data_IF_954127699328
#
_entry.id   IF_954127699328
#
_cell.length_a   1.000
_cell.length_b   1.000
_cell.length_c   1.000
_cell.angle_alpha   90.00
_cell.angle_beta   90.00
_cell.angle_gamma   90.00
#
_symmetry.space_group_name_H-M   'P 1'
#
loop_
_entity.id
_entity.type
_entity.pdbx_description
1 polymer ?
#
# COMPACT_ATOMS: atom_id res chain seq x y z
N UNK A 1 -1.52 -5.19 27.81
CA UNK A 1 -0.11 -4.87 27.37
C UNK A 1 0.36 -5.45 26.15
N UNK A 2 0.36 -4.72 25.24
CA UNK A 2 0.78 -4.93 24.04
C UNK A 2 2.20 -4.58 23.78
N UNK A 3 2.97 -5.88 23.81
CA UNK A 3 4.63 -6.11 23.69
C UNK A 3 5.13 -5.17 22.55
N UNK A 4 5.47 -4.09 22.32
CA UNK A 4 5.80 -3.32 21.16
C UNK A 4 7.46 -3.95 21.08
N UNK A 5 7.93 -4.95 20.22
CA UNK A 5 9.08 -5.17 20.11
C UNK A 5 10.05 -4.07 20.01
N UNK A 6 11.43 -4.39 20.70
CA UNK A 6 12.22 -3.25 20.42
C UNK A 6 12.88 -3.44 19.01
N UNK A 7 13.08 -2.17 18.55
CA UNK A 7 13.74 -2.54 17.19
C UNK A 7 15.07 -2.56 17.28
N UNK A 8 15.66 -3.78 16.18
CA UNK A 8 17.43 -3.82 15.96
C UNK A 8 17.99 -2.78 15.10
N UNK A 9 18.50 -2.26 15.55
CA UNK A 9 19.27 -1.65 14.46
C UNK A 9 20.67 -1.86 14.77
N UNK A 10 21.25 -1.20 12.82
CA UNK A 10 23.20 -2.19 13.09
C UNK A 10 24.00 -0.72 13.78
N UNK A 11 25.37 -1.03 14.12
CA UNK A 11 25.61 0.31 14.21
C UNK A 11 26.62 1.09 13.35
N UNK A 12 26.42 0.32 12.39
CA UNK A 12 26.82 1.22 10.74
C UNK A 12 25.85 2.08 10.70
N UNK A 13 24.46 1.65 10.72
CA UNK A 13 23.62 2.23 9.90
C UNK A 13 22.08 2.27 11.36
N UNK A 14 22.69 3.26 12.13
CA UNK A 14 21.63 3.65 13.07
C UNK A 14 20.18 4.10 13.23
N UNK A 15 19.72 4.47 11.99
CA UNK A 15 18.83 5.55 11.75
C UNK A 15 17.95 4.06 10.51
N UNK A 16 18.44 3.12 10.31
CA UNK A 16 17.82 1.78 9.94
C UNK A 16 17.00 1.14 11.07
N UNK A 17 15.61 1.27 10.98
CA UNK A 17 15.16 0.37 12.73
C UNK A 17 14.52 -0.71 12.30
N UNK A 18 14.73 -2.00 12.69
CA UNK A 18 14.00 -3.31 12.47
C UNK A 18 13.44 -3.90 13.42
N UNK A 19 11.96 -4.00 12.90
CA UNK A 19 11.08 -4.48 13.96
C UNK A 19 10.67 -5.65 13.16
N UNK A 20 10.77 -6.75 14.18
CA UNK A 20 10.79 -8.06 13.76
C UNK A 20 9.19 -8.62 14.82
N UNK A 21 8.55 -9.69 13.66
CA UNK A 21 7.06 -10.35 13.98
C UNK A 21 6.91 -11.71 13.45
N UNK A 22 7.46 -12.89 14.54
CA UNK A 22 7.19 -13.98 14.34
C UNK A 22 8.65 -14.30 14.82
N UNK A 23 8.76 -15.98 14.22
CA UNK A 23 10.26 -16.35 14.66
C UNK A 23 11.54 -15.73 13.50
N UNK A 24 11.74 -14.54 14.28
CA UNK A 24 12.84 -13.38 13.26
C UNK A 24 13.85 -13.79 14.02
N UNK A 25 15.23 -14.27 14.15
CA UNK A 25 16.48 -14.02 14.77
C UNK A 25 17.27 -12.78 14.72
N UNK A 26 17.54 -12.02 16.01
CA UNK A 26 17.78 -10.90 16.39
C UNK A 26 19.07 -10.44 14.88
N UNK A 27 20.05 -11.74 14.72
CA UNK A 27 21.16 -11.49 13.47
C UNK A 27 20.54 -11.28 12.21
N UNK A 28 19.46 -12.03 11.75
CA UNK A 28 18.62 -11.68 10.49
C UNK A 28 18.44 -10.17 10.72
N UNK A 29 17.73 -9.79 11.75
CA UNK A 29 17.33 -8.30 11.75
C UNK A 29 18.34 -7.32 11.45
N UNK A 30 19.58 -7.71 12.29
CA UNK A 30 20.65 -7.04 12.29
C UNK A 30 21.64 -6.74 10.52
N UNK A 31 21.67 -8.59 10.36
CA UNK A 31 21.55 -8.41 8.36
C UNK A 31 20.87 -7.52 7.63
N UNK A 32 19.66 -7.40 8.07
CA UNK A 32 18.59 -6.62 6.66
C UNK A 32 18.95 -4.77 7.62
N UNK A 33 18.92 -4.75 8.38
CA UNK A 33 19.34 -3.42 9.15
C UNK A 33 20.57 -2.92 8.12
N UNK A 34 21.93 -4.05 8.02
CA UNK A 34 23.46 -3.57 7.35
C UNK A 34 22.75 -3.15 5.94
N UNK A 35 21.81 -4.27 5.24
CA UNK A 35 21.66 -4.58 4.14
C UNK A 35 20.69 -3.30 3.19
N UNK A 36 19.73 -3.24 4.08
CA UNK A 36 18.78 -1.60 3.96
C UNK A 36 19.83 -0.26 4.13
N UNK A 37 20.51 -0.09 4.97
CA UNK A 37 21.41 0.77 4.85
C UNK A 37 22.67 1.03 4.21
N UNK A 38 22.82 0.15 3.52
CA UNK A 38 23.88 -0.08 2.48
C UNK A 38 23.42 0.25 0.99
N UNK A 39 22.09 -0.40 1.15
CA UNK A 39 21.56 0.45 -0.22
C UNK A 39 20.78 1.51 -0.26
N UNK A 40 20.74 2.39 0.91
CA UNK A 40 20.40 3.36 1.61
C UNK A 40 21.47 4.53 1.29
N UNK A 41 22.44 4.26 1.74
CA UNK A 41 23.83 4.99 1.92
C UNK A 41 24.06 5.27 0.27
N UNK A 42 24.26 4.09 -0.74
CA UNK A 42 24.48 3.97 -1.87
C UNK A 42 23.81 5.06 -3.05
N UNK A 43 22.58 5.47 -2.49
CA UNK A 43 21.75 6.14 -3.07
C UNK A 43 21.54 7.78 -2.07
N UNK A 44 22.29 7.61 -1.80
CA UNK A 44 22.34 9.07 -0.83
C UNK A 44 20.92 9.37 0.22
N UNK A 45 20.64 8.38 0.38
CA UNK A 45 18.92 8.81 1.26
C UNK A 45 20.04 9.06 2.68
N UNK A 46 19.10 9.96 3.27
CA UNK A 46 19.32 11.00 4.52
C UNK A 46 17.77 10.67 5.22
N UNK A 47 18.50 10.19 6.38
CA UNK A 47 16.69 10.15 7.38
C UNK A 47 16.48 8.68 7.75
N UNK A 48 17.03 7.64 6.99
CA UNK A 48 16.96 6.47 7.33
C UNK A 48 16.07 5.36 7.06
N UNK A 49 15.66 4.69 7.57
CA UNK A 49 14.19 4.01 7.13
C UNK A 49 13.65 2.84 8.32
N UNK A 50 12.65 2.84 8.81
CA UNK A 50 11.65 1.80 9.30
C UNK A 50 11.42 0.90 8.45
N UNK A 51 12.19 -0.51 8.49
CA UNK A 51 11.77 -1.99 8.74
C UNK A 51 11.11 -3.00 8.92
N UNK A 52 10.29 -3.44 8.93
CA UNK A 52 9.32 -4.61 9.37
C UNK A 52 9.96 -5.97 8.78
N UNK A 53 10.27 -7.05 9.54
CA UNK A 53 10.54 -8.07 9.19
C UNK A 53 9.18 -9.22 9.46
N UNK A 54 8.51 -10.02 8.60
CA UNK A 54 7.18 -11.05 9.69
C UNK A 54 7.12 -12.01 8.58
N UNK A 55 7.73 -13.43 9.71
CA UNK A 55 7.92 -14.52 9.28
C UNK A 55 6.49 -15.78 9.18
N UNK A 56 5.96 -16.52 8.63
CA UNK A 56 5.19 -17.60 9.13
C UNK A 56 5.94 -18.10 10.22
N UNK A 57 5.19 -19.02 11.21
CA UNK A 57 5.56 -20.13 11.92
C UNK A 57 6.67 -21.17 11.27
N UNK A 58 6.92 -20.87 10.03
CA UNK A 58 7.85 -21.88 9.50
C UNK A 58 9.54 -21.10 9.43
N UNK A 59 10.47 -21.65 9.77
CA UNK A 59 11.69 -21.29 9.82
C UNK A 59 12.46 -20.93 8.64
N UNK A 60 11.83 -21.76 7.79
CA UNK A 60 12.30 -21.47 6.23
C UNK A 60 11.59 -21.03 5.69
N UNK A 61 10.38 -20.48 5.83
CA UNK A 61 9.15 -20.24 5.28
C UNK A 61 9.03 -19.05 4.64
N UNK A 62 8.41 -18.34 3.90
CA UNK A 62 8.54 -16.95 3.14
C UNK A 62 8.00 -15.71 4.74
N UNK A 63 9.47 -14.91 3.91
CA UNK A 63 9.18 -13.27 5.17
C UNK A 63 8.48 -12.41 3.76
N UNK A 64 7.81 -11.66 4.86
CA UNK A 64 7.31 -10.49 4.16
C UNK A 64 8.52 -9.35 4.84
N UNK A 65 9.04 -8.60 3.94
CA UNK A 65 10.14 -7.35 4.06
C UNK A 65 8.69 -6.35 3.48
N UNK A 66 8.86 -4.89 4.82
CA UNK A 66 8.33 -3.79 4.70
C UNK A 66 9.68 -2.67 4.99
N UNK A 67 9.45 -1.85 4.05
CA UNK A 67 10.28 -1.05 4.46
C UNK A 67 9.88 0.13 3.96
N UNK A 68 9.70 1.56 4.95
CA UNK A 68 9.25 2.32 5.06
C UNK A 68 9.73 3.55 5.08
N UNK A 69 10.75 4.41 4.38
CA UNK A 69 11.42 5.71 4.03
C UNK A 69 10.95 6.66 3.76
N UNK A 70 11.42 8.08 4.04
CA UNK A 70 11.28 9.41 3.08
C UNK A 70 12.48 9.54 2.39
N UNK A 71 11.70 9.81 1.10
CA UNK A 71 12.73 10.06 -0.34
C UNK A 71 12.66 11.73 -0.81
N UNK A 72 13.12 12.54 -0.31
CA UNK A 72 13.43 13.89 0.03
C UNK A 72 11.97 13.75 0.84
N UNK A 73 10.96 14.96 0.39
CA UNK A 73 9.49 15.03 0.85
C UNK A 73 8.37 13.72 0.73
N UNK A 74 9.00 12.93 0.16
CA UNK A 74 7.32 11.80 -0.23
C UNK A 74 8.01 10.77 0.34
N UNK A 75 6.61 10.00 1.39
CA UNK A 75 6.82 9.32 1.62
C UNK A 75 6.84 7.78 0.89
N UNK A 76 7.75 6.76 1.34
CA UNK A 76 7.70 6.07 0.30
C UNK A 76 7.46 4.82 1.47
N UNK A 77 7.09 3.32 0.94
CA UNK A 77 7.09 2.28 1.18
C UNK A 77 7.19 1.16 0.24
N UNK A 78 7.70 0.11 0.83
CA UNK A 78 7.86 -1.01 -0.24
C UNK A 78 7.63 -1.97 0.35
N UNK A 79 6.88 -3.21 0.13
CA UNK A 79 6.95 -4.27 0.43
C UNK A 79 7.06 -5.47 -0.25
N UNK A 80 7.79 -6.56 -0.06
CA UNK A 80 8.09 -8.18 -0.75
C UNK A 80 8.28 -8.85 -0.24
N UNK A 81 7.33 -10.48 -0.77
CA UNK A 81 7.41 -10.88 -0.01
C UNK A 81 8.45 -11.76 -0.71
N UNK A 82 9.47 -12.80 0.22
CA UNK A 82 10.91 -13.57 0.16
C UNK A 82 10.74 -14.88 0.18
N UNK A 83 11.25 -15.66 -0.93
CA UNK A 83 11.61 -17.23 -0.50
C UNK A 83 11.65 -17.68 0.84
N UNK A 84 12.11 -17.13 1.47
CA UNK A 84 13.09 -17.43 2.52
C UNK A 84 14.02 -16.15 3.21
N UNK A 85 14.60 -16.58 4.05
CA UNK A 85 15.87 -15.20 4.43
C UNK A 85 16.57 -15.31 3.70
N UNK A 86 17.48 -16.35 3.05
CA UNK A 86 18.22 -16.31 2.10
C UNK A 86 17.62 -15.32 0.53
N UNK A 87 16.61 -14.71 0.39
CA UNK A 87 16.25 -14.38 -0.42
C UNK A 87 15.67 -12.86 -0.21
N UNK A 88 16.36 -12.16 0.77
CA UNK A 88 15.99 -11.06 1.19
C UNK A 88 16.69 -10.01 -0.42
N UNK A 89 17.48 -10.58 -1.00
CA UNK A 89 18.26 -9.42 -2.05
C UNK A 89 17.27 -9.55 -2.79
N UNK A 90 15.34 -9.72 -3.01
CA UNK A 90 14.63 -9.75 -3.84
C UNK A 90 14.24 -7.94 -3.24
N UNK A 91 13.39 -8.38 -1.87
CA UNK A 91 13.04 -7.33 -1.10
C UNK A 91 14.11 -5.86 -1.61
N UNK A 92 15.31 -6.02 -1.65
CA UNK A 92 16.73 -4.94 -1.95
C UNK A 92 16.41 -4.46 -3.22
N UNK A 93 16.39 -5.13 -4.22
CA UNK A 93 16.26 -4.94 -5.65
C UNK A 93 14.57 -4.55 -5.54
N UNK A 94 14.07 -4.47 -5.32
CA UNK A 94 12.49 -3.51 -4.83
C UNK A 94 12.76 -2.02 -4.24
N UNK A 95 13.04 -2.37 -3.17
CA UNK A 95 13.61 -1.12 -2.61
C UNK A 95 14.65 -0.08 -3.80
N UNK A 96 15.95 -0.32 -3.85
CA UNK A 96 16.87 -0.02 -4.78
C UNK A 96 15.97 0.82 -6.38
N UNK A 97 15.04 -0.16 -7.02
CA UNK A 97 13.94 0.70 -7.91
C UNK A 97 12.94 1.35 -7.23
N UNK A 98 12.50 1.35 -6.29
CA UNK A 98 11.65 2.44 -6.05
C UNK A 98 12.08 3.71 -5.49
N UNK A 99 13.13 3.36 -5.13
CA UNK A 99 14.01 5.16 -4.82
C UNK A 99 14.16 5.61 -5.61
N UNK A 100 14.60 4.89 -7.03
CA UNK A 100 14.85 5.21 -8.66
C UNK A 100 13.97 6.14 -8.95
N UNK A 101 12.95 5.09 -8.55
CA UNK A 101 11.88 5.91 -9.68
C UNK A 101 10.98 7.13 -8.84
N UNK A 102 10.97 7.03 -7.47
CA UNK A 102 10.64 8.58 -7.07
C UNK A 102 11.23 9.60 -6.80
N UNK A 103 12.57 9.09 -7.15
CA UNK A 103 14.11 10.01 -7.36
C UNK A 103 13.75 10.87 -8.89
N UNK A 104 13.06 10.44 -9.97
CA UNK A 104 12.35 10.53 -11.15
C UNK A 104 11.41 11.60 -11.47
N UNK A 105 11.65 11.89 -12.34
CA UNK A 105 10.16 12.43 -12.85
C UNK A 105 9.06 11.26 -12.96
N UNK A 106 7.80 11.72 -12.10
CA UNK A 106 6.82 9.84 -12.09
C UNK A 106 6.35 9.63 -12.83
N UNK A 107 6.46 8.55 -13.38
CA UNK A 107 5.78 7.80 -14.20
C UNK A 107 5.23 6.71 -13.35
N UNK A 108 3.70 6.37 -13.93
CA UNK A 108 2.93 4.96 -13.77
C UNK A 108 3.87 3.82 -13.47
N UNK A 109 4.15 3.00 -12.15
CA UNK A 109 4.77 2.28 -12.18
C UNK A 109 4.47 0.67 -12.94
N UNK A 110 4.96 0.42 -13.64
CA UNK A 110 5.23 -0.54 -14.69
C UNK A 110 3.97 -1.90 -14.34
N UNK A 111 3.05 -2.10 -15.00
CA UNK A 111 1.48 -3.12 -15.43
C UNK A 111 1.83 -4.22 -16.20
N UNK A 112 2.11 -5.85 -15.56
CA UNK A 112 1.79 -6.01 -14.62
C UNK A 112 2.70 -6.30 -14.15
N UNK A 113 3.42 -6.00 -12.52
CA UNK A 113 4.84 -6.26 -11.81
C UNK A 113 4.32 -7.81 -11.07
N UNK A 114 5.11 -8.43 -12.21
CA UNK A 114 5.41 -9.96 -11.88
C UNK A 114 5.78 -10.37 -10.65
N UNK A 115 6.62 -9.30 -10.15
CA UNK A 115 7.09 -9.74 -8.90
C UNK A 115 7.15 -9.73 -7.72
N UNK A 116 5.87 -9.12 -7.80
CA UNK A 116 4.49 -8.78 -6.77
C UNK A 116 4.01 -10.23 -6.55
N UNK A 117 3.45 -10.91 -5.47
CA UNK A 117 2.45 -11.71 -4.88
C UNK A 117 1.01 -10.99 -4.77
N UNK A 118 0.01 -11.48 -5.93
CA UNK A 118 -1.18 -11.11 -5.23
C UNK A 118 -1.86 -11.95 -4.52
N UNK A 119 -2.82 -11.18 -3.74
CA UNK A 119 -3.50 -11.70 -2.69
C UNK A 119 -4.82 -11.74 -2.91
N UNK A 120 -5.78 -12.73 -2.76
CA UNK A 120 -7.21 -12.63 -3.20
C UNK A 120 -7.84 -13.70 -1.66
N UNK A 121 -8.98 -12.66 -1.48
CA UNK A 121 -9.75 -13.82 -0.40
C UNK A 121 -10.49 -14.78 -0.71
N UNK A 122 -10.15 -15.67 0.33
CA UNK A 122 -10.13 -17.15 -0.08
C UNK A 122 -11.31 -17.86 1.15
N UNK A 123 -12.25 -17.09 1.69
CA UNK A 123 -13.72 -17.24 1.95
C UNK A 123 -14.06 -17.45 3.85
N UNK A 124 -12.24 -17.82 4.55
CA UNK A 124 -12.22 -17.79 5.81
C UNK A 124 -11.94 -16.39 6.69
N UNK A 125 -11.62 -15.94 6.04
CA UNK A 125 -10.98 -14.59 6.49
C UNK A 125 -11.93 -13.97 7.04
N UNK A 126 -11.28 -13.38 8.35
CA UNK A 126 -12.35 -12.12 9.51
C UNK A 126 -11.30 -11.25 9.47
N UNK A 127 -12.75 -9.90 9.46
CA UNK A 127 -11.49 -8.23 9.68
C UNK A 127 -10.61 -8.41 10.75
N UNK A 128 -9.19 -8.48 10.66
CA UNK A 128 -8.70 -8.79 12.03
C UNK A 128 -7.85 -7.10 12.09
N UNK A 129 -7.90 -6.61 11.38
CA UNK A 129 -7.37 -4.95 11.23
C UNK A 129 -8.35 -4.17 10.47
N UNK A 130 -8.79 -3.11 11.50
CA UNK A 130 -9.56 -1.82 11.00
C UNK A 130 -8.89 -0.47 11.61
N UNK A 131 -8.40 0.35 10.31
CA UNK A 131 -7.96 1.49 9.95
C UNK A 131 -8.81 2.57 9.59
N UNK A 132 -8.90 3.75 10.86
CA UNK A 132 -9.41 5.28 10.30
C UNK A 132 -8.23 6.16 9.33
N UNK A 133 -8.90 6.73 8.73
CA UNK A 133 -8.17 7.49 7.83
C UNK A 133 -8.75 8.82 7.31
N UNK A 134 -8.28 9.87 8.16
CA UNK A 134 -8.53 11.28 7.55
C UNK A 134 -8.29 11.44 5.57
N UNK A 135 -9.52 11.12 4.85
CA UNK A 135 -8.80 10.81 3.45
C UNK A 135 -8.26 12.35 3.20
N UNK A 136 -7.05 12.52 2.24
CA UNK A 136 -6.49 13.59 1.55
C UNK A 136 -7.18 13.59 0.45
N UNK A 137 -7.93 14.90 0.30
CA UNK A 137 -8.26 15.28 -1.02
C UNK A 137 -7.17 15.69 -1.77
N UNK A 138 -7.34 14.84 -3.66
CA UNK A 138 -6.28 14.75 -4.17
C UNK A 138 -6.80 14.79 -5.61
N UNK A 139 -6.67 15.03 -6.71
CA UNK A 139 -6.81 14.72 -8.31
C UNK A 139 -6.70 13.27 -7.91
N UNK A 140 -7.12 12.25 -9.07
CA UNK A 140 -6.61 10.94 -9.22
C UNK A 140 -5.37 10.69 -9.63
N UNK A 141 -4.84 11.70 -10.32
CA UNK A 141 -3.55 11.66 -11.09
C UNK A 141 -2.36 11.44 -9.83
N UNK A 142 -2.87 12.39 -8.57
CA UNK A 142 -1.58 12.54 -7.77
C UNK A 142 -1.93 11.41 -6.50
N UNK A 143 -3.11 10.47 -6.73
CA UNK A 143 -3.61 9.35 -6.05
C UNK A 143 -3.06 8.30 -6.27
N UNK A 144 -2.90 7.94 -7.87
CA UNK A 144 -2.01 7.43 -8.88
C UNK A 144 -0.40 7.76 -7.87
N UNK A 145 0.39 8.56 -7.83
CA UNK A 145 1.02 8.57 -7.16
C UNK A 145 1.38 8.36 -6.00
N UNK A 146 1.01 9.07 -5.06
CA UNK A 146 0.75 8.39 -4.28
C UNK A 146 0.73 6.47 -3.87
N UNK A 147 -0.19 6.41 -4.49
CA UNK A 147 -0.58 4.58 -4.53
C UNK A 147 0.77 4.07 -4.54
N UNK A 148 1.42 4.96 -5.93
CA UNK A 148 2.66 4.12 -6.20
C UNK A 148 3.72 4.59 -5.18
N UNK A 149 4.17 5.47 -4.86
CA UNK A 149 5.21 6.02 -4.32
C UNK A 149 5.04 5.02 -2.59
N UNK A 150 3.54 4.27 -2.60
CA UNK A 150 3.19 3.69 -0.87
C UNK A 150 3.60 2.02 -1.46
N UNK A 151 3.57 1.52 -2.32
CA UNK A 151 3.56 0.44 -3.39
C UNK A 151 2.19 -0.43 -2.67
N UNK A 152 0.69 0.73 -3.34
CA UNK A 152 -0.38 -0.26 -2.76
C UNK A 152 -1.03 -0.35 -4.44
N UNK A 153 -1.95 -1.40 -4.17
CA UNK A 153 -2.53 -1.87 -5.33
C UNK A 153 -3.73 -1.15 -5.35
N UNK A 154 -4.37 -0.47 -4.21
CA UNK A 154 -5.27 0.36 -4.35
C UNK A 154 -5.33 1.53 -3.66
N UNK A 155 -5.84 2.72 -3.55
CA UNK A 155 -5.40 3.68 -2.85
C UNK A 155 -6.90 4.56 -2.51
N UNK A 156 -7.35 4.59 -1.44
CA UNK A 156 -8.74 5.27 -1.04
C UNK A 156 -8.37 6.92 -0.61
N UNK A 157 -9.44 7.86 -1.61
CA UNK A 157 -8.86 9.23 -0.93
C UNK A 157 -10.28 9.97 -1.79
N UNK A 158 -10.38 11.17 -1.38
CA UNK A 158 -11.31 12.32 -1.45
C UNK A 158 -11.35 12.68 -3.23
N UNK A 159 -11.90 12.22 -3.76
CA UNK A 159 -11.70 13.34 -5.24
C UNK A 159 -12.02 14.56 -5.21
N UNK A 160 -11.06 15.50 -5.42
CA UNK A 160 -11.55 17.09 -5.41
C UNK A 160 -12.35 17.30 -6.63
N UNK A 161 -12.00 16.64 -7.62
CA UNK A 161 -13.36 17.12 -8.94
C UNK A 161 -14.86 16.63 -8.49
N UNK A 162 -14.95 15.60 -7.90
CA UNK A 162 -16.21 15.00 -7.51
C UNK A 162 -16.81 15.38 -5.71
N UNK A 163 -15.75 15.92 -5.17
CA UNK A 163 -16.38 15.70 -3.71
C UNK A 163 -16.60 14.45 -2.71
N UNK A 164 -16.16 13.16 -3.49
CA UNK A 164 -16.70 11.54 -3.20
C UNK A 164 -15.57 11.03 -2.64
N UNK A 165 -15.36 10.01 -2.44
CA UNK A 165 -14.40 9.07 -1.72
C UNK A 165 -13.98 8.21 -3.07
N UNK A 166 -13.37 7.70 -3.06
CA UNK A 166 -13.00 7.31 -4.50
C UNK A 166 -11.75 6.06 -4.16
N UNK A 167 -11.47 5.37 -5.60
CA UNK A 167 -10.24 4.56 -5.20
C UNK A 167 -9.80 4.34 -6.55
N UNK A 168 -8.15 4.87 -6.90
CA UNK A 168 -7.44 4.60 -7.56
C UNK A 168 -6.70 2.99 -7.45
N UNK A 169 -6.81 2.45 -8.58
CA UNK A 169 -6.72 1.10 -8.57
C UNK A 169 -5.75 0.26 -9.61
N UNK A 170 -4.74 -0.92 -9.34
CA UNK A 170 -3.97 -1.53 -10.36
C UNK A 170 -4.95 -2.97 -10.53
N UNK A 171 -5.15 -2.56 -12.12
CA UNK A 171 -6.10 -3.97 -12.72
C UNK A 171 -6.46 -3.54 -13.82
N UNK A 172 -7.26 -4.52 -14.72
CA UNK A 172 -7.43 -4.57 -16.36
C UNK A 172 -6.13 -4.08 -17.40
N UNK A 173 -6.64 -3.88 -18.48
CA UNK A 173 -5.34 -4.13 -19.45
C UNK A 173 -4.05 -2.80 -19.14
N UNK A 174 -5.14 -1.88 -18.99
CA UNK A 174 -4.21 -0.44 -18.91
C UNK A 174 -3.31 -0.36 -17.86
N UNK A 175 -3.61 -1.65 -16.44
CA UNK A 175 -3.04 -1.71 -15.03
C UNK A 175 -3.36 -0.48 -14.16
N UNK A 176 -4.51 0.78 -14.53
CA UNK A 176 -4.53 1.84 -13.54
C UNK A 176 -6.26 1.89 -14.45
N UNK A 177 -7.14 1.77 -13.19
CA UNK A 177 -8.23 2.60 -12.81
C UNK A 177 -8.67 3.27 -11.49
N UNK A 178 -10.19 3.90 -11.97
CA UNK A 178 -10.69 5.02 -11.14
C UNK A 178 -12.27 4.50 -10.92
N UNK A 179 -12.59 4.29 -9.82
CA UNK A 179 -13.91 4.29 -9.22
C UNK A 179 -14.25 4.86 -8.05
N UNK A 180 -15.56 5.77 -8.18
CA UNK A 180 -15.90 6.53 -8.05
C UNK A 180 -17.06 6.00 -7.11
N UNK A 181 -17.78 7.15 -6.39
CA UNK A 181 -18.87 6.78 -5.50
C UNK A 181 -20.04 6.72 -6.20
N UNK A 182 -20.60 7.79 -7.47
CA UNK A 182 -21.51 7.91 -7.92
C UNK A 182 -20.83 8.54 -9.82
N UNK A 183 -20.41 9.49 -9.59
CA UNK A 183 -20.01 10.06 -10.76
C UNK A 183 -18.56 9.83 -11.82
N UNK A 184 -19.39 8.55 -12.35
CA UNK A 184 -18.40 7.93 -13.28
C UNK A 184 -17.91 8.45 -14.67
N UNK A 185 -17.57 10.07 -14.91
CA UNK A 185 -17.19 10.85 -16.11
C UNK A 185 -15.75 10.69 -15.70
N UNK A 186 -14.81 10.81 -16.95
CA UNK A 186 -13.44 11.06 -17.30
C UNK A 186 -12.71 12.19 -16.28
N UNK A 187 -11.54 11.78 -15.81
CA UNK A 187 -11.28 13.04 -14.99
C UNK A 187 -11.20 14.02 -16.11
N UNK A 188 -10.76 15.40 -15.63
CA UNK A 188 -11.08 17.02 -16.06
C UNK A 188 -9.87 17.04 -17.21
N UNK A 189 -8.09 16.55 -16.55
CA UNK A 189 -7.34 16.58 -17.24
C UNK A 189 -6.91 15.72 -18.45
N UNK A 190 -7.94 14.37 -18.92
CA UNK A 190 -8.54 13.36 -19.66
C UNK A 190 -8.74 14.37 -20.72
N UNK A 191 -9.41 15.29 -20.53
CA UNK A 191 -10.01 16.25 -22.32
C UNK A 191 -9.63 17.47 -22.63
N UNK A 192 -8.01 17.64 -21.82
CA UNK A 192 -6.92 17.79 -22.18
C UNK A 192 -5.45 17.67 -22.61
N UNK A 193 -4.54 18.14 -23.44
CA UNK A 193 -3.36 17.30 -23.84
C UNK A 193 -2.80 17.26 -22.52
N UNK A 194 -2.03 15.70 -22.69
CA UNK A 194 -1.70 15.41 -21.82
C UNK A 194 -0.50 15.73 -21.06
N UNK A 195 -0.18 16.57 -19.75
CA UNK A 195 0.68 16.85 -19.25
C UNK A 195 2.42 15.90 -18.96
N UNK A 196 1.60 14.57 -18.85
CA UNK A 196 2.67 13.62 -18.60
C UNK A 196 3.06 13.09 -19.66
N UNK A 197 4.19 12.46 -20.17
CA UNK A 197 4.70 11.39 -21.30
C UNK A 197 5.12 10.60 -20.87
N UNK A 198 5.06 9.25 -21.32
CA UNK A 198 3.68 8.84 -21.64
C UNK A 198 2.60 9.14 -21.15
N UNK A 199 0.90 9.31 -21.61
CA UNK A 199 0.03 9.70 -20.84
C UNK A 199 0.13 8.85 -19.89
N UNK A 200 -0.96 8.64 -18.89
CA UNK A 200 -1.18 7.86 -17.98
C UNK A 200 -2.59 7.17 -18.57
N UNK A 201 -2.70 6.11 -18.95
CA UNK A 201 -4.06 5.07 -19.13
C UNK A 201 -5.35 4.75 -18.02
N UNK A 202 -5.89 5.81 -17.22
CA UNK A 202 -6.44 5.46 -16.21
C UNK A 202 -7.75 5.27 -16.77
N UNK A 203 -8.38 4.39 -16.48
CA UNK A 203 -9.84 4.02 -16.90
C UNK A 203 -10.70 4.16 -16.11
N UNK A 204 -11.96 4.83 -16.12
CA UNK A 204 -12.82 4.71 -15.34
C UNK A 204 -13.62 3.84 -15.12
N UNK A 205 -14.21 3.42 -13.88
CA UNK A 205 -15.29 2.38 -13.63
C UNK A 205 -16.51 2.52 -14.36
N UNK A 206 -17.13 2.10 -15.07
CA UNK A 206 -17.86 2.36 -15.61
C UNK A 206 -19.70 2.08 -14.85
N UNK A 207 -19.37 2.20 -13.35
CA UNK A 207 -20.61 1.26 -12.86
C UNK A 207 -20.01 2.44 -10.98
N UNK A 208 -20.82 3.34 -10.88
CA UNK A 208 -21.08 2.97 -9.21
C UNK A 208 -20.66 2.47 -8.27
N UNK A 209 -19.77 2.75 -7.17
CA UNK A 209 -19.49 1.94 -6.10
C UNK A 209 -20.32 1.67 -5.10
N UNK A 210 -20.91 0.42 -5.36
CA UNK A 210 -21.69 -0.42 -4.25
C UNK A 210 -22.36 0.13 -2.84
N UNK A 211 -23.43 0.49 -2.31
CA UNK A 211 -23.77 0.42 -0.69
C UNK A 211 -23.68 -0.45 -0.57
N UNK A 212 -23.07 -1.14 0.34
CA UNK A 212 -23.01 -2.49 1.38
C UNK A 212 -22.45 -2.32 3.02
N UNK A 213 -22.79 -3.44 3.47
CA UNK A 213 -22.49 -3.24 4.88
C UNK A 213 -21.33 -3.83 4.84
N UNK A 214 -20.58 -3.29 5.73
CA UNK A 214 -18.90 -4.52 5.90
C UNK A 214 -19.22 -6.12 5.82
N UNK A 215 -20.04 -6.74 6.39
CA UNK A 215 -20.43 -8.32 6.46
C UNK A 215 -20.91 -8.53 4.79
N UNK A 216 -21.86 -7.80 4.19
CA UNK A 216 -21.98 -7.65 2.84
C UNK A 216 -20.82 -7.37 1.47
N UNK A 217 -20.17 -6.45 1.89
CA UNK A 217 -18.64 -6.47 1.39
C UNK A 217 -18.05 -7.53 1.63
N UNK A 218 -17.52 -8.54 3.18
CA UNK A 218 -16.75 -9.43 3.07
C UNK A 218 -17.20 -10.56 1.95
N UNK A 219 -18.62 -11.16 2.16
CA UNK A 219 -19.36 -12.05 1.67
C UNK A 219 -19.08 -11.76 0.07
N UNK A 220 -18.92 -10.47 -0.83
CA UNK A 220 -18.87 -10.38 -2.16
C UNK A 220 -17.61 -10.82 -2.59
N UNK A 221 -16.23 -10.19 -1.56
CA UNK A 221 -14.96 -10.38 -1.54
C UNK A 221 -14.77 -11.50 -1.51
N UNK A 222 -15.36 -12.84 -0.71
CA UNK A 222 -15.00 -14.11 -0.65
C UNK A 222 -15.73 -14.92 -1.60
N UNK A 223 -16.75 -14.61 -2.02
CA UNK A 223 -17.79 -15.29 -3.20
C UNK A 223 -17.13 -15.16 -4.36
N UNK A 224 -16.23 -14.08 -4.28
CA UNK A 224 -15.84 -13.91 -6.62
C UNK A 224 -14.28 -13.51 -5.98
N UNK A 225 -13.48 -14.00 -4.94
CA UNK A 225 -11.92 -13.78 -4.70
C UNK A 225 -11.41 -12.87 -5.08
N UNK A 226 -12.33 -11.49 -4.55
CA UNK A 226 -11.64 -10.15 -5.40
C UNK A 226 -10.68 -9.66 -4.61
N UNK A 227 -9.23 -9.14 -4.94
CA UNK A 227 -8.35 -8.40 -4.62
C UNK A 227 -8.47 -7.51 -3.40
N UNK A 228 -9.85 -6.74 -3.67
CA UNK A 228 -10.02 -5.76 -2.77
C UNK A 228 -11.79 -5.28 -2.86
N UNK A 229 -12.75 -5.02 -2.21
CA UNK A 229 -13.56 -4.35 -2.20
C UNK A 229 -13.87 -3.12 -1.66
N UNK A 230 -14.05 -2.33 -2.72
CA UNK A 230 -14.12 -0.68 -2.33
C UNK A 230 -15.88 -0.44 -2.43
N UNK A 231 -16.39 0.12 -1.24
CA UNK A 231 -18.01 0.44 -1.08
C UNK A 231 -18.44 1.26 -0.17
N UNK A 232 -19.18 2.13 -0.57
CA UNK A 232 -20.18 3.23 -0.09
C UNK A 232 -20.94 2.69 1.51
N UNK A 233 -20.77 3.08 2.71
CA UNK A 233 -20.99 2.11 3.74
C UNK A 233 -22.26 3.35 3.98
N UNK A 234 -23.89 2.64 4.03
CA UNK A 234 -25.10 3.27 4.07
C UNK A 234 -25.33 3.94 5.48
N UNK A 235 -24.70 3.44 6.51
CA UNK A 235 -25.23 4.54 7.60
C UNK A 235 -24.36 5.64 7.31
N UNK A 236 -22.93 5.89 7.13
CA UNK A 236 -22.01 6.85 7.05
C UNK A 236 -22.02 7.64 5.93
N UNK A 237 -22.66 7.12 4.50
CA UNK A 237 -22.41 7.73 2.68
C UNK A 237 -20.98 7.46 2.77
N UNK A 238 -19.87 7.22 3.81
CA UNK A 238 -18.05 7.68 3.37
C UNK A 238 -17.90 6.24 2.97
N UNK A 239 -16.84 6.09 1.97
CA UNK A 239 -16.42 5.18 1.08
C UNK A 239 -15.65 4.34 2.64
N UNK A 240 -15.48 2.93 2.15
CA UNK A 240 -14.71 1.64 2.64
C UNK A 240 -14.41 1.24 1.84
N UNK A 241 -12.86 0.68 2.72
CA UNK A 241 -12.28 -0.23 1.59
C UNK A 241 -11.41 -1.56 2.01
N UNK A 242 -11.94 -2.53 1.84
CA UNK A 242 -11.87 -3.98 2.13
C UNK A 242 -10.45 -4.71 1.43
N UNK A 243 -9.59 -5.32 2.10
CA UNK A 243 -8.72 -5.99 1.27
C UNK A 243 -7.80 -6.98 1.83
N UNK A 244 -7.52 -8.32 1.69
CA UNK A 244 -6.82 -9.13 2.05
C UNK A 244 -4.88 -9.14 2.23
N UNK A 245 -4.57 -9.21 3.83
CA UNK A 245 -3.48 -8.93 4.21
C UNK A 245 -2.07 -9.82 4.24
N UNK A 246 -1.05 -9.62 3.76
CA UNK A 246 0.56 -10.79 3.80
C UNK A 246 0.14 -11.30 4.81
N UNK A 247 -0.47 -10.88 6.30
CA UNK A 247 -0.33 -11.73 7.57
C UNK A 247 -1.49 -12.56 7.23
N UNK A 248 -2.50 -12.76 6.70
CA UNK A 248 -3.21 -13.15 6.54
C UNK A 248 -4.35 -12.27 7.01
N UNK A 249 -5.63 -13.25 6.87
CA UNK A 249 -6.59 -12.19 7.33
C UNK A 249 -7.51 -10.59 6.33
N UNK A 250 -8.58 -10.61 6.59
CA UNK A 250 -8.79 -8.95 5.95
C UNK A 250 -8.40 -7.73 6.69
N UNK A 251 -8.13 -7.02 5.74
CA UNK A 251 -7.74 -5.19 6.25
C UNK A 251 -9.04 -3.97 5.80
N UNK A 252 -9.52 -3.82 7.03
CA UNK A 252 -10.58 -2.73 6.60
C UNK A 252 -9.91 -1.24 6.62
N UNK A 253 -10.05 -0.25 5.61
CA UNK A 253 -9.84 1.19 6.06
C UNK A 253 -11.06 1.86 5.86
N UNK A 254 -11.64 2.64 6.88
CA UNK A 254 -12.48 3.63 7.24
C UNK A 254 -11.90 5.21 6.75
N UNK A 255 -12.86 5.82 5.92
CA UNK A 255 -12.71 7.27 6.30
C UNK A 255 -13.39 7.46 7.68
N UNK A 256 -12.12 8.50 8.15
CA UNK A 256 -12.37 9.41 9.73
C UNK A 256 -12.69 10.70 9.16
N UNK A 257 -13.41 11.30 9.97
CA UNK A 257 -13.67 12.86 9.84
C UNK A 257 -12.65 13.55 10.52
N UNK A 258 -12.79 14.58 10.01
CA UNK A 258 -11.03 15.31 10.91
C UNK A 258 -11.68 15.80 11.93
N UNK A 259 -12.59 15.50 12.69
CA UNK A 259 -12.83 15.97 13.82
C UNK A 259 -13.14 14.80 14.59
N UNK A 260 -11.96 13.75 14.34
CA UNK A 260 -11.76 12.65 15.36
C UNK A 260 -10.45 12.56 15.61
N UNK A 261 -8.80 13.55 15.05
CA UNK A 261 -8.03 13.61 15.13
C UNK A 261 -7.45 14.04 16.66
N UNK A 262 -8.26 14.59 17.47
CA UNK A 262 -7.82 14.90 18.96
C UNK A 262 -7.68 13.68 19.52
N UNK A 263 -7.79 12.59 19.46
CA UNK A 263 -8.21 11.72 20.22
C UNK A 263 -7.42 10.36 20.60
N UNK A 264 -6.32 10.06 19.34
CA UNK A 264 -5.06 9.04 19.32
C UNK A 264 -3.83 9.88 18.86
N UNK A 265 -2.96 10.44 19.65
CA UNK A 265 -1.17 10.99 19.32
C UNK A 265 -1.05 9.83 20.84
#
# INVERSE_FOLDING_TARGET
MVYTPEPVSAREFPDVEVFSRGRVPAWEADRAARAVGRVLAHRGITGGARVRLTTANCPDGPMLVQVNLRVRDTPVRVQAVTAGRDDLPTALMRLDRQIVRVWSPWRPRPWPDRTRRILWATGEEVIARRKGYALRRMTPLEAVAVMDAMDYDVHLFTDIETGEDAVVYRGGPSGLRLARQLHMYPPGWSWSAPTTRPPVPLIVNSRPTPTLTEAAAMHRMCAHHLRFAFFTHPDSGRGRLLYPRYAGNLGLITSIDDSDEEGAS
#
